data_IF_370059482948
#
_entry.id   IF_370059482948
#
_cell.length_a   1.000
_cell.length_b   1.000
_cell.length_c   1.000
_cell.angle_alpha   90.00
_cell.angle_beta   90.00
_cell.angle_gamma   90.00
#
_symmetry.space_group_name_H-M   'P 1'
#
loop_
_entity.id
_entity.type
_entity.pdbx_description
1 polymer ?
#
# COMPACT_ATOMS: atom_id res chain seq x y z
N UNK A 1 -36.00 -0.01 44.10
CA UNK A 1 -34.45 0.09 44.98
C UNK A 1 -33.86 -0.83 43.83
N UNK A 2 -33.59 -0.50 42.17
CA UNK A 2 -32.21 0.63 42.24
C UNK A 2 -32.73 1.12 40.51
N UNK A 3 -33.33 2.32 40.62
CA UNK A 3 -33.42 3.04 39.50
C UNK A 3 -31.75 3.32 38.89
N UNK A 4 -31.13 2.50 38.40
CA UNK A 4 -29.80 2.93 37.77
C UNK A 4 -29.96 3.37 36.17
N UNK A 5 -30.64 4.57 36.25
CA UNK A 5 -30.10 5.28 35.10
C UNK A 5 -28.81 5.43 34.26
N UNK A 6 -28.50 4.55 33.38
CA UNK A 6 -27.37 4.64 33.17
C UNK A 6 -27.35 5.70 31.91
N UNK A 7 -26.97 7.52 32.57
CA UNK A 7 -26.70 8.03 31.78
C UNK A 7 -25.33 8.22 31.34
N UNK A 8 -25.54 7.38 30.42
CA UNK A 8 -23.69 7.39 29.47
C UNK A 8 -24.28 7.83 27.82
N UNK A 9 -25.35 8.61 28.09
CA UNK A 9 -25.57 9.14 26.34
C UNK A 9 -25.19 10.90 26.49
N UNK A 10 -25.56 11.49 27.88
CA UNK A 10 -25.55 12.94 27.55
C UNK A 10 -24.50 13.71 28.00
N UNK A 11 -23.09 12.78 28.14
CA UNK A 11 -21.67 13.05 28.53
C UNK A 11 -21.03 13.54 27.97
N UNK A 12 -21.45 13.38 25.82
CA UNK A 12 -20.10 13.30 24.96
C UNK A 12 -20.75 14.20 24.88
N UNK A 13 -20.36 15.97 24.62
CA UNK A 13 -20.66 17.11 24.50
C UNK A 13 -20.28 17.27 22.23
N UNK A 14 -21.26 17.04 22.33
CA UNK A 14 -21.60 17.01 20.42
C UNK A 14 -20.59 18.22 19.87
N UNK A 15 -19.86 17.94 18.63
CA UNK A 15 -19.26 19.22 18.09
C UNK A 15 -20.50 20.51 18.03
N UNK A 16 -21.45 19.68 17.80
CA UNK A 16 -22.32 20.63 17.45
C UNK A 16 -22.93 21.92 18.58
N UNK A 17 -22.56 21.53 19.64
CA UNK A 17 -22.91 22.65 20.81
C UNK A 17 -21.41 23.50 21.00
N UNK A 18 -20.28 22.75 20.12
CA UNK A 18 -19.01 23.29 20.99
C UNK A 18 -18.86 24.67 19.50
N UNK A 19 -18.59 25.96 20.49
CA UNK A 19 -17.98 27.35 20.20
C UNK A 19 -16.99 26.91 18.87
N UNK A 20 -16.29 26.16 18.91
CA UNK A 20 -14.96 25.67 17.74
C UNK A 20 -15.45 25.18 16.78
N UNK A 21 -16.52 24.43 16.90
CA UNK A 21 -17.59 24.28 15.27
C UNK A 21 -18.05 24.97 14.69
N UNK A 22 -17.99 25.19 13.22
CA UNK A 22 -18.55 26.00 12.44
C UNK A 22 -19.14 24.92 11.35
N UNK A 23 -19.99 24.86 11.16
CA UNK A 23 -20.78 23.49 9.73
C UNK A 23 -20.76 24.76 8.85
N UNK A 24 -20.46 24.92 7.89
CA UNK A 24 -20.61 25.37 6.69
C UNK A 24 -21.87 24.38 5.76
N UNK A 25 -22.81 25.58 5.48
CA UNK A 25 -24.18 25.24 4.20
C UNK A 25 -23.93 23.78 3.77
N UNK A 26 -22.74 23.60 2.72
CA UNK A 26 -22.27 22.35 2.05
C UNK A 26 -21.86 21.46 3.13
N UNK A 27 -22.50 21.09 4.90
CA UNK A 27 -22.24 20.20 5.68
C UNK A 27 -20.71 19.65 5.67
N UNK A 28 -19.81 20.54 5.37
CA UNK A 28 -17.99 20.65 5.76
C UNK A 28 -18.43 21.33 6.94
N UNK A 29 -17.78 19.99 8.19
CA UNK A 29 -17.51 20.90 9.43
C UNK A 29 -16.11 21.33 9.46
N UNK A 30 -16.05 23.42 10.03
CA UNK A 30 -14.47 23.50 10.04
C UNK A 30 -14.58 23.33 11.87
N UNK A 31 -13.46 22.50 12.27
CA UNK A 31 -12.95 23.03 13.22
C UNK A 31 -11.66 23.63 13.91
N UNK A 32 -12.11 24.57 14.76
CA UNK A 32 -11.27 25.68 15.11
C UNK A 32 -10.67 25.43 16.77
N UNK A 33 -10.85 23.93 17.14
CA UNK A 33 -10.49 23.59 18.53
C UNK A 33 -8.69 23.23 18.42
N UNK A 34 -8.13 23.38 18.90
CA UNK A 34 -6.56 23.20 19.34
C UNK A 34 -6.50 22.26 20.39
N UNK A 35 -6.14 21.00 19.84
CA UNK A 35 -6.20 19.90 20.74
C UNK A 35 -5.18 20.47 22.24
N UNK A 36 -4.02 21.27 22.51
CA UNK A 36 -2.88 21.34 23.23
C UNK A 36 -3.53 22.95 23.77
N UNK A 37 -4.50 23.81 23.05
CA UNK A 37 -4.50 25.19 23.89
C UNK A 37 -6.20 25.41 24.34
N UNK A 38 -6.82 24.95 23.57
CA UNK A 38 -8.70 25.24 23.72
C UNK A 38 -9.49 23.87 23.75
N UNK A 39 -8.83 22.73 24.31
CA UNK A 39 -9.72 21.67 24.56
C UNK A 39 -10.38 21.93 26.05
N UNK A 40 -11.75 21.53 25.85
CA UNK A 40 -12.89 21.69 27.14
C UNK A 40 -12.79 20.51 27.53
N UNK A 41 -13.27 19.39 27.72
CA UNK A 41 -13.21 18.24 27.83
C UNK A 41 -12.40 17.28 27.45
N UNK A 42 -11.98 16.29 28.00
CA UNK A 42 -10.78 15.27 28.07
C UNK A 42 -11.05 14.28 26.64
N UNK A 43 -12.41 14.25 26.31
CA UNK A 43 -13.39 13.66 25.10
C UNK A 43 -12.74 14.07 23.70
N UNK A 44 -12.62 15.17 23.97
CA UNK A 44 -12.67 16.33 22.74
C UNK A 44 -10.85 15.64 21.94
N UNK A 45 -9.97 15.04 22.45
CA UNK A 45 -8.86 14.70 22.23
C UNK A 45 -8.98 13.14 21.54
N UNK A 46 -10.03 12.39 21.74
CA UNK A 46 -10.26 10.97 21.67
C UNK A 46 -10.83 11.15 20.49
N UNK A 47 -11.87 12.38 20.07
CA UNK A 47 -13.02 12.41 19.29
C UNK A 47 -11.29 13.55 17.87
N UNK A 48 -10.32 14.19 18.37
CA UNK A 48 -9.51 14.42 17.98
C UNK A 48 -8.70 13.52 16.89
N UNK A 49 -8.26 12.17 18.13
CA UNK A 49 -7.49 10.91 17.48
C UNK A 49 -8.48 10.48 16.42
N UNK A 50 -10.11 9.91 16.73
CA UNK A 50 -10.62 9.75 15.53
C UNK A 50 -10.85 10.67 14.20
N UNK A 51 -10.72 11.90 14.27
CA UNK A 51 -10.58 12.59 12.96
C UNK A 51 -9.40 12.20 11.92
N UNK A 52 -8.05 12.79 13.10
CA UNK A 52 -7.25 12.37 12.20
C UNK A 52 -7.00 11.02 11.75
N UNK A 53 -7.02 9.66 12.04
CA UNK A 53 -7.20 8.66 11.87
C UNK A 53 -8.02 8.23 10.48
N UNK A 54 -9.26 8.80 10.80
CA UNK A 54 -10.00 8.79 9.58
C UNK A 54 -9.49 9.71 8.35
N UNK A 55 -8.86 10.63 8.32
CA UNK A 55 -8.07 11.23 7.33
C UNK A 55 -7.35 10.24 6.84
N UNK A 56 -6.23 9.35 7.44
CA UNK A 56 -5.47 8.52 7.32
C UNK A 56 -5.49 7.18 6.40
N UNK A 57 -7.16 7.14 6.63
CA UNK A 57 -7.87 6.11 6.56
C UNK A 57 -8.03 6.20 4.96
N UNK A 58 -8.35 7.07 5.15
CA UNK A 58 -9.24 8.30 3.74
C UNK A 58 -7.83 8.00 2.62
N UNK A 59 -6.80 8.33 3.00
CA UNK A 59 -5.40 8.36 1.86
C UNK A 59 -5.36 7.41 1.88
N UNK A 60 -5.22 6.35 2.74
CA UNK A 60 -4.85 4.94 2.25
C UNK A 60 -5.75 4.14 1.74
N UNK A 61 -7.07 4.60 1.49
CA UNK A 61 -8.05 3.92 0.16
C UNK A 61 -7.62 4.85 -0.95
N UNK A 62 -7.21 5.71 -0.89
CA UNK A 62 -6.69 6.76 -2.21
C UNK A 62 -5.63 5.43 -2.76
N UNK A 63 -4.97 5.35 -1.94
CA UNK A 63 -3.46 4.80 -2.40
C UNK A 63 -3.61 3.51 -3.05
N UNK A 64 -4.29 3.01 -2.24
CA UNK A 64 -5.12 0.95 -2.62
C UNK A 64 -5.76 1.62 -3.73
N UNK A 65 -6.62 2.51 -4.45
CA UNK A 65 -7.42 2.73 -5.54
C UNK A 65 -6.62 2.82 -6.72
N UNK A 66 -5.12 4.00 -6.51
CA UNK A 66 -4.36 3.97 -7.46
C UNK A 66 -3.22 2.83 -7.50
N UNK A 67 -2.73 2.37 -6.82
CA UNK A 67 -2.55 1.14 -6.87
C UNK A 67 -3.27 -0.23 -8.21
N UNK A 68 -4.43 -0.30 -7.96
CA UNK A 68 -5.37 -1.00 -8.19
C UNK A 68 -5.63 -0.66 -9.77
N UNK A 69 -5.66 0.66 -10.23
CA UNK A 69 -5.55 1.24 -11.42
C UNK A 69 -4.16 0.84 -11.94
N UNK A 70 -2.73 0.82 -11.62
CA UNK A 70 -1.39 0.29 -12.22
C UNK A 70 -0.97 -1.61 -12.13
N UNK A 71 -1.78 -1.77 -11.54
CA UNK A 71 -2.13 -3.27 -11.42
C UNK A 71 -2.40 -4.27 -12.91
N UNK A 72 -3.13 -3.58 -13.87
CA UNK A 72 -2.79 -3.98 -15.07
C UNK A 72 -1.73 -3.53 -15.97
N UNK A 73 -1.24 -2.43 -15.82
CA UNK A 73 0.13 -1.80 -16.27
C UNK A 73 1.39 -2.23 -16.08
N UNK A 74 1.74 -2.70 -14.79
CA UNK A 74 2.45 -3.88 -14.20
C UNK A 74 2.60 -5.45 -14.76
N UNK A 75 1.25 -5.54 -15.10
CA UNK A 75 1.30 -7.41 -15.57
C UNK A 75 1.89 -6.41 -17.27
N UNK A 76 1.50 -5.84 -18.14
CA UNK A 76 1.99 -5.42 -19.25
C UNK A 76 3.56 -5.01 -19.49
N UNK A 77 4.15 -4.66 -18.31
CA UNK A 77 5.53 -4.20 -18.18
C UNK A 77 6.16 -5.51 -17.83
N UNK A 78 5.57 -6.79 -17.21
CA UNK A 78 6.22 -8.40 -16.53
C UNK A 78 5.85 -8.56 -17.92
N UNK A 79 4.98 -8.87 -18.98
CA UNK A 79 4.75 -9.20 -20.18
C UNK A 79 5.74 -8.83 -21.28
N UNK A 80 5.87 -7.55 -21.13
CA UNK A 80 6.67 -7.20 -22.27
C UNK A 80 8.43 -7.24 -21.97
N UNK A 81 9.05 -7.30 -20.38
CA UNK A 81 9.80 -7.93 -19.89
C UNK A 81 10.18 -9.15 -20.54
N UNK A 82 9.30 -9.99 -20.31
CA UNK A 82 9.81 -11.38 -20.80
C UNK A 82 9.78 -12.14 -22.11
N UNK A 83 8.84 -11.15 -22.88
CA UNK A 83 9.28 -11.37 -24.34
C UNK A 83 10.87 -10.96 -25.04
N UNK A 84 11.19 -9.53 -24.40
CA UNK A 84 12.81 -9.00 -24.39
C UNK A 84 13.55 -10.24 -23.93
N UNK A 85 13.44 -10.74 -23.31
CA UNK A 85 14.29 -11.31 -22.57
C UNK A 85 14.16 -12.95 -23.26
N UNK A 86 13.42 -13.58 -23.86
CA UNK A 86 13.14 -14.61 -24.60
C UNK A 86 13.73 -13.99 -26.13
N UNK A 87 13.71 -12.71 -26.38
CA UNK A 87 13.88 -12.22 -27.92
C UNK A 87 15.55 -12.52 -27.65
N UNK A 88 16.34 -12.00 -26.47
CA UNK A 88 17.99 -12.31 -26.52
C UNK A 88 18.01 -13.39 -26.43
N UNK A 89 17.48 -13.68 -25.65
CA UNK A 89 17.90 -15.89 -25.51
C UNK A 89 17.93 -16.28 -26.76
N UNK A 90 16.83 -16.44 -27.75
CA UNK A 90 16.92 -16.77 -28.99
C UNK A 90 18.21 -16.30 -29.32
N UNK A 91 18.50 -14.83 -29.66
CA UNK A 91 19.53 -14.15 -30.62
C UNK A 91 20.69 -14.31 -29.94
N UNK A 92 20.95 -14.85 -28.41
CA UNK A 92 22.16 -15.52 -28.02
C UNK A 92 22.13 -17.05 -27.99
N UNK A 93 21.19 -17.43 -28.42
CA UNK A 93 21.63 -19.31 -28.98
C UNK A 93 21.98 -19.25 -30.01
N UNK A 94 21.75 -18.79 -31.06
CA UNK A 94 22.69 -19.16 -32.41
C UNK A 94 24.25 -19.03 -32.01
N UNK A 95 24.41 -18.44 -31.32
CA UNK A 95 26.53 -18.51 -30.69
C UNK A 95 26.54 -19.49 -29.95
N UNK A 96 25.80 -20.81 -29.80
CA UNK A 96 26.23 -21.59 -28.94
C UNK A 96 25.90 -22.91 -29.73
N UNK A 97 25.98 -22.61 -30.65
CA UNK A 97 25.42 -23.87 -31.74
C UNK A 97 26.74 -24.00 -32.72
N UNK A 98 27.79 -23.71 -32.57
CA UNK A 98 29.34 -23.56 -33.32
C UNK A 98 30.25 -24.22 -32.59
N UNK A 99 30.00 -24.54 -31.42
CA UNK A 99 30.93 -25.16 -30.60
C UNK A 99 30.63 -26.68 -29.94
N UNK A 100 29.47 -27.15 -30.16
CA UNK A 100 28.99 -28.48 -29.84
C UNK A 100 29.50 -29.67 -30.61
N UNK A 101 29.61 -29.34 -31.63
CA UNK A 101 29.84 -30.76 -32.93
C UNK A 101 31.20 -30.96 -33.50
N UNK A 102 32.27 -30.54 -32.04
CA UNK A 102 33.64 -31.39 -32.37
C UNK A 102 34.41 -31.63 -31.16
N UNK A 103 33.39 -33.16 -30.46
CA UNK A 103 34.29 -34.13 -29.73
C UNK A 103 33.56 -35.54 -30.16
N UNK A 104 33.69 -36.01 -31.71
CA UNK A 104 33.54 -37.49 -31.83
C UNK A 104 34.71 -37.96 -32.83
N UNK A 105 35.94 -38.35 -32.04
CA UNK A 105 36.79 -39.56 -33.30
C UNK A 105 38.12 -39.43 -32.94
N UNK A 106 38.69 -40.31 -32.10
CA UNK A 106 40.26 -41.22 -32.35
C UNK A 106 41.43 -40.92 -31.85
N UNK A 107 41.90 -41.16 -30.69
CA UNK A 107 43.11 -41.40 -30.49
C UNK A 107 43.73 -42.21 -29.36
N UNK A 108 43.57 -43.37 -29.43
CA UNK A 108 44.24 -44.51 -28.62
C UNK A 108 45.60 -44.36 -28.53
N UNK A 109 45.70 -44.38 -26.66
CA UNK A 109 46.88 -44.42 -26.56
C UNK A 109 47.25 -44.57 -24.83
N UNK A 110 47.17 -46.05 -24.48
CA UNK A 110 47.78 -46.50 -23.40
C UNK A 110 49.04 -46.44 -23.23
N UNK A 111 49.09 -46.23 -22.08
CA UNK A 111 50.02 -46.71 -21.34
C UNK A 111 50.53 -46.19 -19.64
N UNK A 112 49.25 -46.96 -18.76
CA UNK A 112 49.77 -48.12 -18.03
C UNK A 112 50.68 -47.75 -16.54
N UNK A 113 50.33 -47.51 -15.45
CA UNK A 113 50.44 -47.85 -14.18
C UNK A 113 51.88 -48.27 -13.82
N UNK A 114 52.34 -47.36 -12.75
CA UNK A 114 52.37 -47.78 -11.72
C UNK A 114 53.21 -46.62 -10.45
#
# INVERSE_FOLDING_TARGET
>A
MFAGDQDWGDKMIQCKDCEFCQIEPDGRRNFTCDPFANVKEPECIAKWQLIRLDMLLASHQGMLKWQGKLAPLQDKIIKYMQREINELDETENWKLDVDEDEDEGEGEGQEEAF
#
